data_IF_781201203102
#
_entry.id   IF_781201203102
#
_cell.length_a   1.000
_cell.length_b   1.000
_cell.length_c   1.000
_cell.angle_alpha   90.00
_cell.angle_beta   90.00
_cell.angle_gamma   90.00
#
_symmetry.space_group_name_H-M   'P 1'
#
loop_
_entity.id
_entity.type
_entity.pdbx_description
1 polymer ?
#
# COMPACT_ATOMS: atom_id res chain seq x y z
N UNK A 1 11.56 -3.78 -20.48
CA UNK A 1 11.30 -2.70 -19.73
C UNK A 1 12.51 -1.89 -19.13
N UNK A 2 14.02 -2.24 -19.70
CA UNK A 2 15.21 -2.20 -19.36
C UNK A 2 15.82 -0.55 -19.37
N UNK A 3 14.96 0.84 -20.12
CA UNK A 3 15.24 1.67 -20.06
C UNK A 3 14.59 2.71 -19.74
N UNK A 4 13.88 2.68 -18.97
CA UNK A 4 12.85 3.77 -18.25
C UNK A 4 13.48 4.77 -17.43
N UNK A 5 14.03 5.56 -17.45
CA UNK A 5 14.77 6.50 -17.10
C UNK A 5 13.97 6.87 -15.70
N UNK A 6 14.93 6.92 -14.75
CA UNK A 6 13.50 7.48 -13.07
C UNK A 6 13.06 8.55 -13.07
N UNK A 7 13.36 9.68 -14.35
CA UNK A 7 12.61 10.88 -14.39
C UNK A 7 11.26 10.43 -15.18
N UNK A 8 10.99 9.47 -16.45
CA UNK A 8 10.08 9.32 -16.81
C UNK A 8 9.24 8.18 -16.03
N UNK A 9 9.57 7.57 -15.15
CA UNK A 9 8.97 6.91 -14.35
C UNK A 9 8.42 7.71 -13.28
N UNK A 10 8.95 8.64 -12.60
CA UNK A 10 8.66 9.49 -12.20
C UNK A 10 7.54 10.39 -12.26
N UNK A 11 7.61 10.88 -13.71
CA UNK A 11 6.69 12.15 -14.67
C UNK A 11 5.05 10.99 -15.12
N UNK A 12 5.28 9.62 -15.52
CA UNK A 12 4.09 8.70 -15.45
C UNK A 12 3.40 8.72 -14.08
N UNK A 13 4.18 8.27 -13.06
CA UNK A 13 3.47 7.90 -11.39
C UNK A 13 2.82 9.78 -11.51
N UNK A 14 3.46 10.64 -11.30
CA UNK A 14 3.17 12.11 -10.64
C UNK A 14 1.52 12.45 -11.85
N UNK A 15 1.70 11.73 -12.95
CA UNK A 15 0.49 11.69 -14.23
C UNK A 15 -0.66 11.52 -13.95
N UNK A 16 -0.35 10.03 -13.22
CA UNK A 16 -1.22 9.20 -12.45
C UNK A 16 -1.89 9.26 -11.39
N UNK A 17 -1.30 10.25 -10.25
CA UNK A 17 -1.55 10.79 -9.67
C UNK A 17 -2.66 11.61 -9.45
N UNK A 18 -2.53 12.78 -10.34
CA UNK A 18 -3.22 13.84 -10.78
C UNK A 18 -4.25 13.17 -11.31
N UNK A 19 -4.43 12.34 -12.67
CA UNK A 19 -5.40 11.78 -13.01
C UNK A 19 -6.33 11.26 -12.06
N UNK A 20 -6.05 10.49 -10.99
CA UNK A 20 -6.93 9.53 -10.29
C UNK A 20 -7.85 10.55 -8.70
N UNK A 21 -6.69 11.83 -8.66
CA UNK A 21 -7.29 13.00 -8.15
C UNK A 21 -8.52 13.80 -8.70
N UNK A 22 -8.36 14.25 -9.93
CA UNK A 22 -9.55 14.79 -10.77
C UNK A 22 -10.85 13.37 -11.31
N UNK A 23 -10.41 12.56 -11.40
CA UNK A 23 -11.34 11.48 -11.98
C UNK A 23 -12.01 11.36 -10.35
N UNK A 24 -11.51 11.22 -9.35
CA UNK A 24 -11.82 10.46 -7.85
C UNK A 24 -12.45 11.96 -7.04
N UNK A 25 -11.76 12.51 -7.01
CA UNK A 25 -11.93 13.67 -6.17
C UNK A 25 -11.27 13.51 -4.61
N UNK A 26 -10.22 12.42 -4.71
CA UNK A 26 -9.54 11.79 -3.31
C UNK A 26 -8.18 11.52 -3.90
N UNK A 27 -7.47 11.45 -2.65
CA UNK A 27 -5.92 11.35 -2.83
C UNK A 27 -6.04 9.55 -3.25
N UNK A 28 -4.32 9.43 -3.93
CA UNK A 28 -4.64 8.09 -3.76
C UNK A 28 -3.96 7.58 -2.30
N UNK A 29 -4.49 6.14 -2.17
CA UNK A 29 -4.04 5.50 -0.97
C UNK A 29 -4.51 3.79 -1.21
N UNK A 30 -3.58 2.97 -0.70
CA UNK A 30 -3.71 1.87 -0.80
C UNK A 30 -4.29 1.33 0.77
N UNK A 31 -3.94 1.85 1.69
CA UNK A 31 -4.24 1.17 2.74
C UNK A 31 -6.12 1.28 2.74
N UNK A 32 -6.45 2.46 2.38
CA UNK A 32 -7.61 2.49 2.72
C UNK A 32 -8.39 1.66 2.03
N UNK A 33 -7.90 0.99 1.17
CA UNK A 33 -8.55 -0.02 -0.07
C UNK A 33 -8.82 -1.36 0.78
N UNK A 34 -7.28 -1.67 1.25
CA UNK A 34 -7.22 -2.86 2.07
C UNK A 34 -8.23 -3.12 3.12
N UNK A 35 -8.45 -1.96 3.86
CA UNK A 35 -9.62 -1.63 5.22
C UNK A 35 -10.91 -2.09 5.08
N UNK A 36 -11.39 -1.89 3.59
CA UNK A 36 -12.39 -1.76 3.05
C UNK A 36 -12.97 -3.12 2.45
N UNK A 37 -11.34 -3.82 1.79
CA UNK A 37 -11.59 -5.45 1.45
C UNK A 37 -11.62 -6.07 2.53
N UNK A 38 -10.72 -6.14 3.28
CA UNK A 38 -11.04 -6.84 4.65
C UNK A 38 -12.59 -6.73 5.40
N UNK A 39 -13.21 -5.08 5.05
CA UNK A 39 -14.63 -4.92 5.85
C UNK A 39 -15.43 -6.09 5.08
N UNK A 40 -15.41 -6.19 4.11
CA UNK A 40 -16.07 -6.64 3.12
C UNK A 40 -15.99 -8.49 3.14
N UNK A 41 -14.69 -8.60 3.37
CA UNK A 41 -14.81 -10.42 3.73
C UNK A 41 -15.58 -10.19 5.12
N UNK A 42 -14.98 -9.63 5.99
CA UNK A 42 -15.89 -10.12 7.54
C UNK A 42 -17.54 -10.00 7.65
N UNK A 43 -17.88 -9.16 6.31
CA UNK A 43 -19.30 -9.25 6.26
C UNK A 43 -20.17 -10.60 5.77
N UNK A 44 -18.95 -10.56 4.78
CA UNK A 44 -19.18 -12.28 3.90
C UNK A 44 -19.16 -12.95 5.38
N UNK A 45 -18.55 -13.40 5.89
CA UNK A 45 -18.04 -13.89 7.09
C UNK A 45 -19.55 -13.92 8.00
N UNK A 46 -19.43 -12.90 8.64
CA UNK A 46 -20.26 -12.28 10.14
C UNK A 46 -20.95 -11.01 9.98
N UNK A 47 -21.70 -11.06 8.83
CA UNK A 47 -22.87 -9.95 9.47
C UNK A 47 -23.12 -8.96 10.42
N UNK A 48 -22.94 -9.98 11.44
CA UNK A 48 -23.44 -9.93 12.83
C UNK A 48 -22.50 -8.96 13.56
N UNK A 49 -20.83 -9.35 13.35
CA UNK A 49 -19.79 -8.94 13.62
C UNK A 49 -19.67 -7.58 13.32
N UNK A 50 -19.86 -7.35 12.19
CA UNK A 50 -20.08 -6.46 11.87
C UNK A 50 -20.45 -4.93 11.84
N UNK A 51 -21.94 -5.45 11.69
CA UNK A 51 -23.13 -4.10 12.30
C UNK A 51 -22.80 -3.98 13.93
N UNK A 52 -22.02 -4.87 14.49
CA UNK A 52 -21.64 -4.43 16.11
C UNK A 52 -20.59 -3.71 16.63
N UNK A 53 -19.68 -3.69 15.49
CA UNK A 53 -18.40 -2.55 15.55
C UNK A 53 -18.17 -1.69 14.69
N UNK A 54 -18.20 -0.36 14.97
CA UNK A 54 -18.00 1.05 14.97
C UNK A 54 -16.53 1.14 14.02
N UNK A 55 -15.94 -0.04 13.54
CA UNK A 55 -14.86 0.40 13.03
C UNK A 55 -14.95 -0.43 11.26
N UNK A 56 -15.91 -1.24 11.45
CA UNK A 56 -16.00 -2.05 10.54
C UNK A 56 -17.27 -1.27 9.50
N UNK A 57 -18.30 -0.75 10.40
CA UNK A 57 -18.76 0.16 9.75
C UNK A 57 -18.67 1.27 8.83
N UNK A 58 -17.27 1.93 9.17
CA UNK A 58 -16.36 3.15 8.82
C UNK A 58 -16.27 2.58 7.13
N UNK A 59 -16.03 1.34 7.14
CA UNK A 59 -15.17 0.81 5.83
C UNK A 59 -16.24 -0.01 4.55
N UNK A 60 -17.42 0.08 4.81
CA UNK A 60 -17.86 -0.65 4.05
C UNK A 60 -19.03 0.55 3.31
N UNK A 61 -18.04 0.21 2.02
CA UNK A 61 -19.40 0.28 1.01
C UNK A 61 -19.17 -1.29 0.28
N UNK A 62 -20.03 -2.78 -0.25
CA UNK A 62 -19.65 -3.38 -1.57
C UNK A 62 -18.82 -3.57 -2.70
N UNK A 63 -18.59 -2.08 -3.10
CA UNK A 63 -17.94 -2.28 -4.07
C UNK A 63 -16.78 -0.53 -3.99
N UNK A 64 -16.05 -0.36 -3.42
CA UNK A 64 -14.65 0.36 -2.94
C UNK A 64 -13.78 0.68 -4.40
N UNK A 65 -13.89 1.64 -4.98
CA UNK A 65 -13.24 2.26 -5.81
C UNK A 65 -11.50 1.56 -5.68
N UNK A 66 -11.43 2.27 -4.58
CA UNK A 66 -9.75 1.77 -3.90
C UNK A 66 -9.50 0.36 -3.89
N UNK A 67 -10.82 -0.76 -3.55
CA UNK A 67 -10.34 -1.67 -3.67
C UNK A 67 -10.40 -2.50 -5.16
N UNK A 68 -10.49 -1.65 -6.07
CA UNK A 68 -10.73 -2.19 -7.71
C UNK A 68 -9.02 -1.52 -8.01
N UNK A 69 -8.79 -0.63 -7.30
CA UNK A 69 -7.65 0.26 -7.58
C UNK A 69 -6.66 -0.84 -6.92
N UNK A 70 -6.23 -1.04 -6.51
CA UNK A 70 -5.53 -1.91 -5.77
C UNK A 70 -5.15 -3.44 -6.44
N UNK A 71 -6.59 -4.19 -6.57
CA UNK A 71 -6.30 -5.32 -7.59
C UNK A 71 -5.78 -5.17 -9.07
N UNK A 72 -6.09 -3.58 -9.43
CA UNK A 72 -5.64 -3.11 -10.73
C UNK A 72 -4.06 -2.64 -10.96
N UNK A 73 -3.53 -2.49 -9.35
CA UNK A 73 -2.07 -2.45 -9.39
C UNK A 73 -1.48 -4.28 -9.44
N UNK A 74 -2.10 -4.94 -8.60
CA UNK A 74 -1.85 -6.43 -9.13
C UNK A 74 -1.70 -6.93 -10.16
N UNK A 75 -2.68 -6.75 -10.96
CA UNK A 75 -2.98 -7.10 -12.55
C UNK A 75 -1.41 -6.09 -13.31
N UNK A 76 -1.74 -4.84 -13.07
CA UNK A 76 -0.73 -4.38 -14.09
C UNK A 76 0.62 -4.57 -13.77
N UNK A 77 1.29 -4.52 -12.32
CA UNK A 77 2.34 -5.08 -11.89
C UNK A 77 2.35 -6.65 -12.39
N UNK A 78 1.57 -7.73 -12.30
CA UNK A 78 1.75 -8.89 -13.67
C UNK A 78 2.11 -8.38 -14.79
N UNK A 79 1.05 -7.95 -15.53
CA UNK A 79 0.95 -7.58 -16.95
C UNK A 79 2.26 -6.96 -17.03
N UNK A 80 2.64 -5.73 -16.64
CA UNK A 80 4.31 -5.27 -16.44
C UNK A 80 5.61 -6.48 -16.22
N UNK A 81 5.39 -7.13 -15.83
CA UNK A 81 6.41 -8.41 -15.43
C UNK A 81 6.63 -9.31 -16.23
N UNK A 82 5.28 -9.81 -17.29
CA UNK A 82 4.91 -10.46 -18.63
C UNK A 82 5.82 -10.05 -19.64
N UNK A 83 5.27 -8.28 -19.79
CA UNK A 83 5.46 -7.67 -21.05
C UNK A 83 7.41 -7.59 -20.47
N UNK A 84 7.64 -7.13 -19.65
CA UNK A 84 9.07 -6.88 -18.74
C UNK A 84 9.86 -8.22 -19.44
N UNK A 85 9.57 -9.51 -19.32
CA UNK A 85 9.95 -10.68 -19.28
C UNK A 85 11.02 -11.01 -18.32
N UNK A 86 10.29 -10.11 -16.83
CA UNK A 86 11.31 -9.94 -15.79
C UNK A 86 9.95 -11.18 -14.60
N UNK A 87 9.31 -11.79 -15.39
CA UNK A 87 8.33 -12.36 -14.21
C UNK A 87 9.18 -14.20 -13.80
N UNK A 88 9.23 -14.45 -12.49
CA UNK A 88 9.73 -15.53 -12.18
C UNK A 88 9.36 -15.56 -10.71
N UNK A 89 8.75 -17.16 -10.56
CA UNK A 89 8.17 -17.26 -9.21
C UNK A 89 9.49 -17.47 -8.06
N UNK A 90 9.55 -16.60 -7.03
CA UNK A 90 10.68 -16.44 -6.28
C UNK A 90 10.32 -17.39 -5.15
N UNK A 91 11.18 -18.18 -4.18
CA UNK A 91 10.52 -18.75 -3.10
C UNK A 91 11.85 -18.67 -1.84
N UNK A 92 11.85 -17.95 -1.19
CA UNK A 92 13.34 -17.71 -0.34
C UNK A 92 13.52 -19.02 0.42
N UNK A 93 14.84 -19.09 -0.13
CA UNK A 93 15.70 -20.52 0.68
C UNK A 93 15.84 -20.59 2.32
N UNK A 94 15.66 -19.67 2.71
CA UNK A 94 15.46 -19.56 4.39
C UNK A 94 14.07 -19.61 5.20
N UNK A 95 13.86 -20.30 5.49
CA UNK A 95 12.26 -20.57 6.28
C UNK A 95 12.51 -19.35 7.13
N UNK A 96 13.18 -18.99 7.75
CA UNK A 96 13.31 -17.96 9.17
C UNK A 96 12.42 -16.34 8.04
N UNK A 97 13.06 -16.38 6.70
CA UNK A 97 12.24 -15.05 5.74
C UNK A 97 10.95 -15.25 6.06
N UNK A 98 10.31 -16.24 5.75
CA UNK A 98 8.77 -16.06 6.30
C UNK A 98 8.30 -15.47 7.35
N UNK A 99 8.45 -15.67 8.53
CA UNK A 99 8.55 -15.24 9.87
C UNK A 99 9.12 -13.84 9.83
N UNK A 100 10.02 -13.21 9.13
CA UNK A 100 10.29 -12.17 9.02
C UNK A 100 9.59 -11.05 8.00
N UNK A 101 9.12 -11.43 6.75
CA UNK A 101 8.15 -10.72 6.03
C UNK A 101 6.90 -10.65 6.77
N UNK A 102 6.17 -11.88 7.42
CA UNK A 102 5.07 -12.08 8.41
C UNK A 102 4.90 -10.88 9.53
N UNK A 103 6.37 -10.75 10.71
CA UNK A 103 6.13 -9.61 11.03
C UNK A 103 6.52 -8.36 11.00
N UNK A 104 7.34 -8.46 9.74
CA UNK A 104 7.27 -6.92 9.14
C UNK A 104 5.61 -6.65 8.63
N UNK A 105 4.77 -7.42 8.27
CA UNK A 105 3.88 -7.06 7.29
C UNK A 105 3.04 -6.62 8.58
N UNK A 106 2.75 -6.96 9.82
CA UNK A 106 2.17 -6.93 11.07
C UNK A 106 2.38 -5.34 11.60
N UNK A 107 3.62 -5.31 11.57
CA UNK A 107 3.96 -4.09 11.92
C UNK A 107 3.90 -3.13 11.08
N UNK A 108 4.01 -2.88 9.50
CA UNK A 108 3.83 -2.09 8.52
C UNK A 108 2.44 -1.58 8.38
N UNK A 109 1.24 -2.56 8.73
CA UNK A 109 -0.05 -2.23 9.02
C UNK A 109 -0.83 -2.12 10.14
N UNK A 110 -0.07 -2.18 11.66
CA UNK A 110 -0.20 -1.71 12.46
C UNK A 110 0.34 -0.16 12.29
N UNK A 111 1.64 0.14 11.94
CA UNK A 111 1.82 1.66 11.35
C UNK A 111 1.08 2.68 10.51
N UNK A 112 1.00 2.05 9.69
CA UNK A 112 -0.29 2.37 8.45
C UNK A 112 -1.71 2.67 9.06
N UNK A 113 -2.10 2.15 10.38
CA UNK A 113 -3.84 2.69 11.21
C UNK A 113 -2.93 3.78 11.95
N UNK A 114 -1.74 3.39 12.69
CA UNK A 114 -1.41 4.94 13.85
C UNK A 114 -1.19 6.15 12.67
N UNK A 115 -0.61 6.01 11.61
CA UNK A 115 -0.46 7.42 10.31
C UNK A 115 -1.41 7.53 9.82
N UNK A 116 -2.40 6.63 9.74
CA UNK A 116 -3.59 6.64 9.13
C UNK A 116 -3.42 7.17 7.21
N UNK A 117 -2.39 6.34 6.83
CA UNK A 117 -2.00 6.20 5.82
C UNK A 117 -0.99 4.88 5.43
N UNK A 118 -0.70 5.40 4.05
CA UNK A 118 0.51 4.75 3.65
C UNK A 118 1.98 5.77 3.01
N UNK A 119 2.72 5.24 2.41
CA UNK A 119 3.74 5.67 2.08
C UNK A 119 3.69 6.54 0.42
N UNK A 120 2.29 5.73 -0.05
CA UNK A 120 1.34 6.52 -1.08
C UNK A 120 0.74 7.33 -0.86
N UNK A 121 -0.04 7.27 0.22
CA UNK A 121 -0.98 8.37 0.85
C UNK A 121 -0.11 9.25 1.50
N UNK A 122 0.84 9.50 2.04
CA UNK A 122 1.69 10.22 2.34
C UNK A 122 2.69 10.77 1.79
N UNK A 123 3.45 9.94 1.16
CA UNK A 123 4.99 10.95 0.66
C UNK A 123 4.13 11.44 -1.41
N UNK A 124 3.20 10.09 -2.27
CA UNK A 124 2.91 10.90 -3.03
C UNK A 124 2.10 12.06 -3.41
N UNK A 125 0.53 11.67 -2.50
CA UNK A 125 -0.25 12.14 -2.44
C UNK A 125 -0.35 13.55 -1.45
N UNK A 126 0.07 13.36 -0.41
CA UNK A 126 0.18 14.43 1.28
C UNK A 126 0.96 15.10 0.70
N UNK A 127 2.86 14.84 0.51
CA UNK A 127 3.62 16.21 0.69
C UNK A 127 3.49 17.14 -0.45
N UNK A 128 2.74 16.67 -1.66
CA UNK A 128 2.56 17.61 -2.64
C UNK A 128 1.51 18.62 -2.52
N UNK A 129 0.40 18.62 -1.68
CA UNK A 129 -0.57 19.17 -0.59
C UNK A 129 0.20 19.81 0.82
N UNK A 130 1.54 19.89 0.66
CA UNK A 130 1.66 20.48 1.83
C UNK A 130 1.64 20.00 3.23
N UNK A 131 0.90 19.17 3.24
CA UNK A 131 0.04 18.50 4.79
C UNK A 131 1.61 18.08 5.76
N UNK A 132 1.27 18.96 6.42
CA UNK A 132 2.69 18.81 8.01
C UNK A 132 2.06 17.33 8.36
N UNK A 133 1.40 16.26 8.84
CA UNK A 133 1.04 14.96 8.92
C UNK A 133 1.93 14.39 7.96
N UNK A 134 1.70 14.23 6.69
CA UNK A 134 2.72 13.97 5.49
C UNK A 134 4.33 13.89 5.52
N UNK A 135 5.18 15.33 5.94
CA UNK A 135 6.32 15.16 6.36
C UNK A 135 6.72 14.68 7.51
N UNK A 136 5.75 14.72 8.55
CA UNK A 136 6.08 14.03 9.93
C UNK A 136 6.10 12.61 9.27
N UNK A 137 5.11 12.12 8.83
CA UNK A 137 5.16 10.43 8.47
C UNK A 137 5.82 10.44 7.39
N UNK A 138 6.92 10.85 6.87
CA UNK A 138 7.93 10.72 5.61
C UNK A 138 9.02 10.44 6.59
N UNK A 139 9.37 11.53 7.22
CA UNK A 139 10.31 11.20 8.30
C UNK A 139 10.74 9.72 9.26
N UNK A 140 9.76 10.02 9.87
CA UNK A 140 8.96 8.60 10.60
C UNK A 140 9.15 7.36 9.70
N UNK A 141 8.48 7.14 8.56
CA UNK A 141 8.90 5.61 7.48
C UNK A 141 10.37 5.63 6.93
N UNK A 142 10.85 7.01 6.69
CA UNK A 142 12.11 6.69 6.08
C UNK A 142 12.81 6.45 7.21
N UNK A 143 13.24 6.64 8.59
CA UNK A 143 14.20 6.61 9.72
C UNK A 143 12.94 4.80 10.04
N UNK A 144 12.37 4.05 9.70
CA UNK A 144 11.69 3.15 10.51
C UNK A 144 12.49 2.33 9.35
N UNK A 145 12.35 2.50 7.99
CA UNK A 145 12.99 1.56 7.13
C UNK A 145 14.18 1.88 6.86
N UNK A 146 15.08 2.76 7.37
CA UNK A 146 16.14 2.96 7.38
C UNK A 146 16.85 1.77 8.65
N UNK A 147 16.52 1.93 9.78
CA UNK A 147 16.55 1.17 10.93
C UNK A 147 16.20 -0.54 10.43
N UNK A 148 14.93 -0.48 10.05
CA UNK A 148 14.05 -2.03 9.54
C UNK A 148 15.88 -2.73 9.29
N UNK A 149 16.28 -2.11 7.77
CA UNK A 149 16.85 -2.72 6.65
C UNK A 149 18.51 -3.16 7.64
N UNK A 150 18.78 -2.30 8.43
CA UNK A 150 20.25 -2.32 9.36
C UNK A 150 19.87 -3.32 10.01
N UNK A 151 19.02 -3.60 10.78
CA UNK A 151 18.40 -4.89 11.74
C UNK A 151 18.60 -6.20 10.57
N UNK A 152 17.75 -6.05 9.59
CA UNK A 152 17.29 -7.62 8.72
C UNK A 152 18.83 -7.71 8.21
N UNK A 153 19.79 -6.90 7.62
CA UNK A 153 20.89 -7.27 7.25
C UNK A 153 21.85 -8.09 7.84
N UNK A 154 21.49 -7.82 9.98
CA UNK A 154 22.44 -8.02 10.24
C UNK A 154 22.24 -10.09 10.89
N UNK A 155 20.44 -10.12 11.13
CA UNK A 155 20.20 -10.94 10.87
C UNK A 155 20.49 -11.83 9.65
N UNK A 156 20.73 -11.71 8.56
CA UNK A 156 21.01 -12.80 7.71
C UNK A 156 22.34 -13.23 7.25
#
# INVERSE_FOLDING_TARGET
MRNISHLKGGVIIALLNILIFITLGKPWSITSGESHFVANIENFVSNTHVSSNLYFQKYIPETNWRVILDFGIIAGAFLGAIAGRDFKIRIPQNRWRFLQVFIGGLLMGFGARLAYGCNIGHIMSGVPQLAISSFIALISIAGGAYIGAKIIVRLI
#
